data_IF_009210326044
#
_entry.id   IF_009210326044
#
_cell.length_a   1.000
_cell.length_b   1.000
_cell.length_c   1.000
_cell.angle_alpha   90.00
_cell.angle_beta   90.00
_cell.angle_gamma   90.00
#
_symmetry.space_group_name_H-M   'P 1'
#
loop_
_entity.id
_entity.type
_entity.pdbx_description
1 polymer ?
#
# COMPACT_ATOMS: atom_id res chain seq x y z
N UNK A 1 44.06 32.05 24.06
CA UNK A 1 43.99 30.77 24.93
C UNK A 1 43.35 29.72 23.67
N UNK A 2 43.79 29.39 23.26
CA UNK A 2 43.21 28.41 22.19
C UNK A 2 42.75 27.39 22.80
N UNK A 3 41.48 26.52 22.29
CA UNK A 3 40.66 25.32 22.41
C UNK A 3 40.37 24.53 21.12
N UNK A 4 41.34 24.04 20.97
CA UNK A 4 41.15 22.64 19.77
C UNK A 4 40.08 22.11 19.93
N UNK A 5 39.28 21.83 18.90
CA UNK A 5 38.69 21.14 17.93
C UNK A 5 39.11 19.27 17.83
N UNK A 6 39.03 18.47 18.29
CA UNK A 6 39.67 17.06 17.33
C UNK A 6 39.59 17.27 15.89
N UNK A 7 39.56 16.52 15.07
CA UNK A 7 39.46 16.03 13.52
C UNK A 7 38.00 14.91 13.83
N UNK A 8 37.26 14.83 13.41
CA UNK A 8 36.80 14.05 13.11
C UNK A 8 36.77 13.64 11.76
N UNK A 9 37.84 12.42 11.98
CA UNK A 9 37.88 11.34 10.39
C UNK A 9 36.55 11.00 10.43
N UNK A 10 36.39 11.47 8.72
CA UNK A 10 34.60 10.16 8.01
C UNK A 10 35.03 9.44 7.39
N UNK A 11 35.05 8.58 7.91
CA UNK A 11 35.24 6.96 7.57
C UNK A 11 33.91 6.95 6.03
N UNK A 12 34.75 7.34 5.18
CA UNK A 12 33.76 6.38 3.80
C UNK A 12 34.02 5.35 3.56
N UNK A 13 32.60 5.09 3.78
CA UNK A 13 32.45 3.19 3.89
C UNK A 13 32.20 3.30 1.96
N UNK A 14 32.79 2.62 1.47
CA UNK A 14 32.54 2.62 0.01
C UNK A 14 31.67 2.26 -0.44
N UNK A 15 30.26 2.22 -1.63
CA UNK A 15 29.03 1.62 -1.65
C UNK A 15 29.23 -0.40 -1.88
N UNK A 16 28.90 -0.64 -1.60
CA UNK A 16 28.43 -2.04 -2.24
C UNK A 16 28.30 -2.53 -3.58
N UNK A 17 28.94 -3.06 -4.32
CA UNK A 17 28.57 -2.99 -6.02
C UNK A 17 27.14 -3.92 -5.81
N UNK A 18 26.44 -3.18 -6.91
CA UNK A 18 25.05 -3.80 -7.44
C UNK A 18 24.63 -5.43 -8.11
N UNK A 19 24.52 -6.19 -7.47
CA UNK A 19 24.34 -7.68 -7.63
C UNK A 19 23.42 -7.28 -9.22
N UNK A 20 24.25 -7.99 -10.48
CA UNK A 20 23.93 -7.99 -11.73
C UNK A 20 21.89 -8.53 -11.89
N UNK A 21 21.29 -7.79 -12.28
CA UNK A 21 20.37 -8.61 -12.76
C UNK A 21 20.24 -9.22 -13.90
N UNK A 22 20.01 -10.13 -14.37
CA UNK A 22 19.86 -11.17 -15.24
C UNK A 22 19.33 -10.37 -16.92
N UNK A 23 19.75 -9.68 -17.64
CA UNK A 23 19.11 -8.86 -18.57
C UNK A 23 18.87 -9.56 -19.46
N UNK A 24 17.37 -10.18 -19.78
CA UNK A 24 16.22 -10.92 -20.32
C UNK A 24 16.92 -10.36 -21.76
N UNK A 25 17.88 -10.90 -22.53
CA UNK A 25 17.70 -10.41 -23.98
C UNK A 25 16.76 -11.67 -24.80
N UNK A 26 15.81 -11.17 -25.14
CA UNK A 26 15.42 -12.22 -26.27
C UNK A 26 15.84 -12.05 -27.42
N UNK A 27 16.35 -12.61 -27.94
CA UNK A 27 17.38 -13.35 -28.85
C UNK A 27 16.75 -13.44 -30.13
N UNK A 28 15.53 -12.75 -31.08
CA UNK A 28 14.79 -13.37 -32.13
C UNK A 28 15.64 -13.64 -33.00
N UNK A 29 16.35 -15.04 -33.24
CA UNK A 29 17.09 -15.53 -34.39
C UNK A 29 16.40 -15.64 -35.81
N UNK A 30 16.01 -14.68 -36.35
CA UNK A 30 15.28 -15.17 -37.74
C UNK A 30 16.31 -15.43 -38.34
N UNK A 31 16.07 -16.69 -39.05
CA UNK A 31 16.60 -18.16 -39.68
C UNK A 31 15.69 -17.40 -40.86
N UNK A 32 16.27 -16.48 -41.88
CA UNK A 32 16.08 -16.58 -42.82
C UNK A 32 16.61 -17.56 -44.35
N UNK A 33 16.22 -18.39 -44.49
CA UNK A 33 16.65 -19.46 -45.53
C UNK A 33 15.89 -19.21 -46.86
N UNK A 34 16.52 -18.89 -47.42
CA UNK A 34 16.39 -18.29 -48.95
C UNK A 34 15.98 -20.15 -49.81
N UNK A 35 14.68 -20.44 -50.21
CA UNK A 35 14.91 -21.07 -51.13
C UNK A 35 13.15 -21.45 -51.92
N UNK A 36 13.56 -21.09 -53.36
CA UNK A 36 11.90 -21.15 -53.90
C UNK A 36 11.10 -21.77 -54.02
N UNK A 37 9.87 -21.91 -54.67
CA UNK A 37 8.58 -23.41 -54.06
C UNK A 37 8.65 -24.08 -55.19
N UNK A 38 7.87 -25.24 -54.53
CA UNK A 38 7.38 -26.04 -55.53
C UNK A 38 5.79 -26.32 -55.08
N UNK A 39 5.07 -26.38 -56.14
CA UNK A 39 3.88 -26.18 -56.06
C UNK A 39 3.14 -27.46 -56.45
N UNK A 40 2.04 -28.00 -55.28
CA UNK A 40 1.10 -29.48 -55.30
C UNK A 40 0.30 -29.35 -54.07
N UNK A 41 -1.36 -29.49 -54.97
CA UNK A 41 -2.18 -29.54 -53.75
C UNK A 41 -3.07 -30.50 -53.27
N UNK A 42 -2.55 -30.57 -51.93
CA UNK A 42 -3.50 -31.25 -51.17
C UNK A 42 -3.58 -31.45 -49.40
N UNK A 43 -4.80 -30.52 -49.39
CA UNK A 43 -5.62 -30.88 -47.72
C UNK A 43 -5.30 -30.10 -46.22
N UNK A 44 -6.33 -30.47 -45.98
CA UNK A 44 -7.02 -30.19 -44.38
C UNK A 44 -6.36 -28.94 -43.81
N UNK A 45 -8.13 -27.84 -43.46
CA UNK A 45 -8.42 -27.46 -42.21
C UNK A 45 -7.67 -27.30 -41.61
N UNK A 46 -6.66 -26.65 -40.79
CA UNK A 46 -5.96 -26.76 -39.58
C UNK A 46 -6.53 -25.39 -38.83
N UNK A 47 -7.20 -26.05 -37.98
CA UNK A 47 -7.60 -25.37 -36.54
C UNK A 47 -6.51 -24.77 -35.84
N UNK A 48 -5.84 -23.26 -36.08
CA UNK A 48 -4.98 -23.10 -35.42
C UNK A 48 -5.74 -23.16 -33.55
N UNK A 49 -5.60 -23.60 -32.62
CA UNK A 49 -5.78 -24.09 -31.18
C UNK A 49 -4.56 -22.90 -31.01
N UNK A 50 -5.24 -22.01 -30.89
CA UNK A 50 -3.89 -21.07 -29.93
C UNK A 50 -3.96 -21.35 -28.41
N UNK A 51 -2.77 -21.86 -28.20
CA UNK A 51 -2.74 -22.55 -26.80
C UNK A 51 -2.14 -21.37 -25.72
N UNK A 52 -3.57 -20.46 -25.24
CA UNK A 52 -2.64 -19.82 -24.19
C UNK A 52 -1.95 -20.39 -23.35
N UNK A 53 -0.80 -20.59 -22.90
CA UNK A 53 0.06 -20.50 -21.83
C UNK A 53 -0.99 -19.87 -20.52
N UNK A 54 -1.19 -21.12 -19.37
CA UNK A 54 -1.59 -20.81 -18.31
C UNK A 54 -0.76 -19.85 -17.78
N UNK A 55 -0.05 -18.40 -17.40
CA UNK A 55 0.19 -18.23 -16.19
C UNK A 55 0.29 -18.59 -14.86
N UNK A 56 1.40 -19.59 -14.65
CA UNK A 56 1.44 -20.31 -13.35
C UNK A 56 1.33 -19.23 -12.41
N UNK A 57 0.23 -19.04 -11.60
CA UNK A 57 0.13 -18.85 -10.69
C UNK A 57 1.00 -19.00 -9.16
N UNK A 58 1.75 -17.71 -9.33
CA UNK A 58 2.47 -18.02 -7.87
C UNK A 58 2.13 -18.25 -6.23
N UNK A 59 2.78 -19.03 -6.04
CA UNK A 59 1.78 -19.22 -4.57
C UNK A 59 1.99 -17.96 -3.53
N UNK A 60 1.29 -17.61 -3.16
CA UNK A 60 1.04 -16.29 -1.85
C UNK A 60 2.22 -16.54 -1.15
N UNK A 61 3.16 -15.90 -0.73
CA UNK A 61 4.54 -15.65 -0.25
C UNK A 61 3.76 -14.99 1.17
N UNK A 62 4.17 -16.33 2.41
CA UNK A 62 3.29 -15.63 3.35
C UNK A 62 4.74 -15.63 4.21
N UNK A 63 4.99 -14.23 4.55
CA UNK A 63 5.77 -13.75 5.87
C UNK A 63 5.30 -14.03 6.92
N UNK A 64 6.06 -14.60 7.79
CA UNK A 64 5.74 -15.33 9.14
C UNK A 64 6.50 -14.16 9.85
N UNK A 65 5.90 -13.39 10.80
CA UNK A 65 6.83 -12.19 11.82
C UNK A 65 7.30 -11.39 10.80
N UNK A 66 6.35 -10.80 9.60
CA UNK A 66 6.75 -9.41 9.35
C UNK A 66 6.57 -7.93 10.55
N UNK A 67 7.60 -7.54 11.07
CA UNK A 67 7.74 -6.18 11.63
C UNK A 67 7.53 -5.00 10.57
N UNK A 68 7.40 -3.98 11.20
CA UNK A 68 6.88 -2.47 10.60
C UNK A 68 8.30 -2.13 9.91
N UNK A 69 9.41 -2.37 10.71
CA UNK A 69 10.89 -2.14 10.91
C UNK A 69 11.14 -2.58 9.72
N UNK A 70 10.86 -3.83 8.58
CA UNK A 70 11.31 -4.49 7.99
C UNK A 70 11.01 -3.97 6.32
N UNK A 71 10.28 -3.19 6.31
CA UNK A 71 9.83 -2.66 4.74
C UNK A 71 9.68 -1.20 4.86
N UNK A 72 10.24 -0.84 5.99
CA UNK A 72 9.48 0.90 6.68
C UNK A 72 11.30 1.80 5.70
N UNK A 73 10.94 2.52 5.07
CA UNK A 73 12.28 3.13 4.52
C UNK A 73 13.13 4.11 5.99
N UNK A 74 14.11 3.99 6.01
CA UNK A 74 14.97 4.67 6.91
C UNK A 74 15.08 6.05 7.10
N UNK A 75 14.51 6.70 5.93
CA UNK A 75 14.33 8.51 6.38
C UNK A 75 13.09 8.29 7.44
N UNK A 76 12.09 7.48 7.25
CA UNK A 76 10.70 7.35 7.80
C UNK A 76 11.06 7.26 9.39
N UNK A 77 11.83 6.27 9.55
CA UNK A 77 12.50 5.92 10.79
C UNK A 77 12.81 7.03 11.50
N UNK A 78 14.03 8.06 10.61
CA UNK A 78 14.63 9.14 11.27
C UNK A 78 13.84 10.22 11.53
N UNK A 79 12.91 10.84 10.66
CA UNK A 79 11.74 11.42 10.73
C UNK A 79 10.69 11.36 11.51
N UNK A 80 10.25 10.22 12.59
CA UNK A 80 9.29 9.86 13.42
C UNK A 80 10.06 9.97 14.24
N UNK A 81 11.49 9.32 14.55
CA UNK A 81 11.97 9.81 16.10
C UNK A 81 12.77 10.98 16.50
N UNK A 82 12.49 11.74 14.88
CA UNK A 82 12.94 13.59 15.32
C UNK A 82 11.61 13.84 15.93
N UNK A 83 10.22 13.52 15.10
CA UNK A 83 8.93 14.34 15.66
C UNK A 83 8.91 13.66 17.17
N UNK A 84 8.96 12.16 17.51
CA UNK A 84 8.71 12.25 19.11
C UNK A 84 9.73 12.47 20.16
N UNK A 85 10.78 13.51 19.71
CA UNK A 85 11.54 13.73 20.75
C UNK A 85 11.11 15.53 20.93
N UNK A 86 10.53 15.77 20.28
CA UNK A 86 9.84 17.13 20.49
C UNK A 86 9.26 16.98 21.55
N UNK A 87 9.32 17.43 22.98
CA UNK A 87 8.58 17.76 24.30
C UNK A 87 6.98 17.80 24.09
N UNK A 88 6.34 17.40 24.54
CA UNK A 88 4.22 17.74 23.92
C UNK A 88 3.79 18.02 22.67
N UNK A 89 4.67 17.39 21.99
CA UNK A 89 3.89 17.29 20.35
C UNK A 89 2.63 16.22 20.71
N UNK A 90 2.57 15.41 20.91
CA UNK A 90 2.27 14.20 21.26
C UNK A 90 0.47 14.78 21.89
N UNK A 91 0.93 15.31 22.77
CA UNK A 91 -0.18 16.39 23.67
C UNK A 91 -1.37 17.06 22.82
N UNK A 92 0.07 17.89 21.83
CA UNK A 92 -0.61 18.90 20.64
C UNK A 92 -1.49 18.16 19.85
N UNK A 93 -1.08 16.73 18.83
CA UNK A 93 -1.67 16.53 18.32
C UNK A 93 -2.64 15.92 18.96
N UNK A 94 -2.60 15.10 19.89
CA UNK A 94 -4.15 14.75 20.74
C UNK A 94 -5.00 16.11 21.23
N UNK A 95 -4.32 16.94 21.66
CA UNK A 95 -5.66 17.91 21.51
C UNK A 95 -6.53 18.96 20.51
N UNK A 96 -5.25 18.81 19.17
CA UNK A 96 -5.86 19.62 17.74
C UNK A 96 -7.01 18.34 17.25
N UNK A 97 -6.29 16.74 17.22
CA UNK A 97 -7.24 15.93 16.75
C UNK A 97 -8.43 15.22 17.78
N UNK A 98 -8.97 16.40 19.18
CA UNK A 98 -9.26 15.97 20.05
C UNK A 98 -10.80 15.68 20.34
N UNK A 99 -11.41 14.59 21.26
CA UNK A 99 -12.44 13.90 21.24
C UNK A 99 -13.53 14.72 20.60
N UNK A 100 -13.75 15.73 20.29
CA UNK A 100 -14.78 16.62 18.99
C UNK A 100 -14.48 16.20 17.26
N UNK A 101 -13.58 16.45 17.16
CA UNK A 101 -12.81 15.91 15.85
C UNK A 101 -12.86 14.70 15.41
N UNK A 102 -12.62 14.11 16.25
CA UNK A 102 -12.56 11.98 16.43
C UNK A 102 -13.80 11.74 16.38
N UNK A 103 -14.98 12.56 17.15
CA UNK A 103 -15.77 12.14 16.96
C UNK A 103 -17.07 12.62 16.02
N UNK A 104 -16.96 13.95 15.70
CA UNK A 104 -17.40 14.15 14.29
C UNK A 104 -16.97 13.10 12.88
N UNK A 105 -15.76 13.30 13.15
CA UNK A 105 -15.53 12.24 11.73
C UNK A 105 -15.46 10.67 11.57
N UNK A 106 -16.29 10.13 13.52
CA UNK A 106 -16.53 8.70 13.42
C UNK A 106 -18.06 8.73 12.99
N UNK A 107 -18.52 9.59 13.04
CA UNK A 107 -19.98 10.24 13.29
C UNK A 107 -20.32 10.03 11.86
N UNK A 108 -19.79 11.19 11.23
CA UNK A 108 -19.79 11.29 9.91
C UNK A 108 -19.55 9.71 8.83
N UNK A 109 -18.32 9.13 9.54
CA UNK A 109 -17.95 8.00 8.75
C UNK A 109 -19.26 7.11 8.94
N UNK A 110 -19.57 6.60 10.25
CA UNK A 110 -20.04 5.33 10.53
C UNK A 110 -21.72 5.62 10.53
N UNK A 111 -22.47 7.02 9.93
CA UNK A 111 -23.37 7.72 9.76
C UNK A 111 -24.01 7.92 8.10
N UNK A 112 -22.64 7.63 7.43
CA UNK A 112 -22.59 7.74 5.76
C UNK A 112 -22.23 6.41 5.22
N UNK A 113 -21.63 5.57 6.07
CA UNK A 113 -21.07 4.12 5.59
C UNK A 113 -21.58 3.00 5.83
N UNK A 114 -21.37 2.04 5.28
CA UNK A 114 -21.74 0.87 4.89
C UNK A 114 -20.64 -0.39 5.89
N UNK A 115 -20.95 -0.82 6.92
CA UNK A 115 -19.44 -1.46 8.21
C UNK A 115 -19.74 -3.34 7.42
N UNK A 116 -18.46 -2.91 7.32
CA UNK A 116 -18.30 -4.35 6.06
C UNK A 116 -18.23 -5.65 7.22
N UNK A 117 -18.42 -6.84 7.02
CA UNK A 117 -18.39 -8.00 8.33
C UNK A 117 -18.70 -9.29 7.27
N UNK A 118 -18.42 -10.38 7.82
CA UNK A 118 -18.81 -11.70 7.61
C UNK A 118 -19.87 -11.69 6.63
N UNK A 119 -20.90 -11.12 7.28
CA UNK A 119 -22.49 -11.24 6.78
C UNK A 119 -22.83 -9.99 5.97
N UNK A 120 -21.49 -8.92 5.72
CA UNK A 120 -22.13 -8.17 4.60
C UNK A 120 -20.69 -7.93 3.91
N UNK A 121 -20.73 -7.57 2.83
CA UNK A 121 -19.92 -7.56 1.87
C UNK A 121 -18.90 -8.86 2.18
N UNK A 122 -19.13 -10.15 2.20
CA UNK A 122 -18.19 -10.91 2.89
C UNK A 122 -17.06 -11.10 1.91
N UNK A 123 -16.90 -10.72 0.62
CA UNK A 123 -15.82 -10.67 -0.58
C UNK A 123 -15.09 -9.83 -0.14
N UNK A 124 -15.16 -8.59 0.01
CA UNK A 124 -14.38 -7.24 0.60
C UNK A 124 -14.16 -7.83 1.97
N UNK A 125 -14.61 -8.01 3.05
CA UNK A 125 -14.34 -8.62 4.08
C UNK A 125 -12.75 -9.60 4.20
N UNK A 126 -13.33 -10.72 3.39
CA UNK A 126 -12.06 -11.77 3.28
C UNK A 126 -10.62 -11.01 2.18
N UNK A 127 -10.82 -10.22 1.66
CA UNK A 127 -9.67 -9.50 1.02
C UNK A 127 -8.58 -8.82 2.10
N UNK A 128 -9.53 -7.93 2.93
CA UNK A 128 -9.11 -7.24 4.42
C UNK A 128 -7.91 -8.53 5.25
N UNK A 129 -8.94 -9.41 5.64
CA UNK A 129 -8.40 -10.26 6.28
C UNK A 129 -7.16 -11.04 5.80
N UNK A 130 -7.73 -11.40 4.27
CA UNK A 130 -6.10 -12.11 3.79
C UNK A 130 -4.78 -11.14 3.51
N UNK A 131 -4.92 -9.76 3.75
CA UNK A 131 -4.14 -8.41 3.34
C UNK A 131 -3.58 -8.52 4.81
N UNK A 132 -4.55 -8.45 5.92
CA UNK A 132 -3.83 -8.39 7.42
C UNK A 132 -3.28 -9.68 8.08
N UNK A 133 -3.68 -10.85 7.45
CA UNK A 133 -3.08 -11.80 8.20
C UNK A 133 -1.24 -11.67 7.22
N UNK A 134 -1.61 -11.61 6.19
CA UNK A 134 -0.32 -11.48 4.93
C UNK A 134 1.06 -10.41 5.96
N UNK A 135 0.12 -8.95 6.21
CA UNK A 135 1.26 -8.26 6.99
C UNK A 135 1.44 -8.24 8.82
N UNK A 136 1.03 -9.46 9.05
CA UNK A 136 0.65 -9.95 10.50
C UNK A 136 0.70 -8.66 11.58
N UNK A 137 -0.95 -8.11 11.10
CA UNK A 137 -1.62 -7.45 11.83
C UNK A 137 -2.94 -7.46 12.08
N UNK A 138 -3.78 -7.10 13.23
CA UNK A 138 -4.84 -7.40 13.20
C UNK A 138 -5.53 -6.85 12.33
N UNK A 139 -7.35 -7.23 11.95
CA UNK A 139 -7.58 -6.80 10.96
C UNK A 139 -8.54 -5.21 11.22
N UNK A 140 -8.26 -4.08 11.16
CA UNK A 140 -9.39 -3.17 11.35
C UNK A 140 -10.24 -3.31 11.02
N UNK A 141 -11.70 -2.51 11.63
CA UNK A 141 -13.01 -2.45 10.87
C UNK A 141 -12.90 -1.54 9.42
N UNK A 142 -13.89 -2.25 8.45
CA UNK A 142 -13.98 -1.73 7.41
C UNK A 142 -15.18 -0.99 7.04
N UNK A 143 -15.22 0.08 5.99
CA UNK A 143 -16.58 0.75 5.84
C UNK A 143 -16.49 1.52 4.18
N UNK A 144 -17.75 0.87 3.31
CA UNK A 144 -18.01 1.33 1.99
C UNK A 144 -18.78 2.46 2.34
N UNK A 145 -18.20 3.88 2.01
CA UNK A 145 -19.19 5.21 1.72
C UNK A 145 -19.24 5.03 0.13
N UNK A 146 -20.48 5.70 0.44
CA UNK A 146 -21.13 5.75 -1.58
C UNK A 146 -20.20 7.30 -1.65
N UNK A 147 -19.31 7.47 -2.66
CA UNK A 147 -18.55 8.61 -3.14
C UNK A 147 -18.08 8.27 -4.78
N UNK A 148 -18.79 9.06 -5.27
CA UNK A 148 -17.62 9.26 -7.03
C UNK A 148 -16.15 9.37 -6.67
N UNK A 149 -15.67 9.75 -6.21
CA UNK A 149 -14.19 10.19 -6.68
C UNK A 149 -13.86 8.72 -5.59
N UNK A 150 -12.55 7.96 -6.80
CA UNK A 150 -12.43 6.87 -6.22
C UNK A 150 -10.60 7.38 -4.75
N UNK A 151 -11.09 7.07 -3.88
CA UNK A 151 -10.46 7.26 -2.26
C UNK A 151 -10.59 6.13 -1.57
N UNK A 152 -9.51 6.17 -0.69
CA UNK A 152 -9.25 4.93 0.21
C UNK A 152 -9.01 6.02 1.48
N UNK A 153 -8.92 5.49 2.80
CA UNK A 153 -8.06 6.00 3.73
C UNK A 153 -8.27 5.54 5.04
N UNK A 154 -7.65 6.05 6.04
CA UNK A 154 -7.10 4.93 7.44
C UNK A 154 -7.33 5.98 8.36
N UNK A 155 -8.32 5.51 9.57
CA UNK A 155 -8.31 6.43 10.10
C UNK A 155 -7.67 5.85 11.72
N UNK A 156 -6.59 6.08 12.73
CA UNK A 156 -6.48 5.55 13.09
C UNK A 156 -6.90 6.58 14.94
N UNK A 157 -7.74 6.10 15.85
CA UNK A 157 -8.25 7.31 16.87
C UNK A 157 -7.55 6.74 18.23
N UNK A 158 -7.07 7.20 18.96
CA UNK A 158 -6.61 7.54 20.17
C UNK A 158 -7.52 6.36 21.20
N UNK A 159 -7.02 5.21 21.64
CA UNK A 159 -7.98 4.69 22.34
C UNK A 159 -9.48 3.65 22.01
N UNK A 160 -9.49 3.88 20.39
CA UNK A 160 -10.41 2.71 19.66
C UNK A 160 -9.45 2.03 18.56
N UNK A 161 -10.53 0.95 18.30
CA UNK A 161 -9.99 0.00 16.64
C UNK A 161 -9.51 1.35 15.88
N UNK A 162 -8.56 1.16 15.07
CA UNK A 162 -8.80 1.63 14.10
C UNK A 162 -9.78 1.21 12.70
N UNK A 163 -9.87 2.19 11.70
CA UNK A 163 -11.08 1.63 11.19
C UNK A 163 -10.11 2.40 9.62
N UNK A 164 -10.85 1.56 8.66
CA UNK A 164 -10.22 1.86 6.95
C UNK A 164 -12.00 2.06 6.52
N UNK A 165 -11.96 3.07 5.62
CA UNK A 165 -13.17 3.60 4.91
C UNK A 165 -12.58 3.51 3.10
N UNK A 166 -13.34 3.03 2.74
CA UNK A 166 -13.41 3.04 1.09
C UNK A 166 -14.52 3.03 0.17
N UNK A 167 -14.04 4.10 -0.75
CA UNK A 167 -15.22 4.77 -2.02
C UNK A 167 -15.63 3.81 -2.48
N UNK A 168 -17.07 3.15 -2.56
CA UNK A 168 -17.26 2.72 -3.72
C UNK A 168 -17.40 2.97 -4.99
N UNK A 169 -16.65 3.93 -5.87
CA UNK A 169 -16.24 3.82 -6.90
C UNK A 169 -14.99 3.66 -7.06
N UNK A 170 -13.94 3.09 -6.04
CA UNK A 170 -13.20 2.31 -6.06
C UNK A 170 -13.09 0.15 -6.20
N UNK A 171 -14.29 0.49 -5.18
CA UNK A 171 -14.86 -0.79 -5.31
C UNK A 171 -15.29 -1.30 -7.11
N UNK A 172 -15.97 -0.49 -7.55
CA UNK A 172 -16.22 -0.52 -9.51
C UNK A 172 -15.22 -0.89 -9.63
N UNK A 173 -14.07 0.38 -9.56
CA UNK A 173 -13.23 0.73 -10.92
C UNK A 173 -12.03 -0.34 -10.78
N UNK A 174 -11.84 -1.30 -9.59
CA UNK A 174 -10.68 -2.00 -9.31
C UNK A 174 -10.80 -3.43 -9.32
N UNK A 175 -9.75 -4.14 -9.99
CA UNK A 175 -10.47 -5.66 -9.62
C UNK A 175 -10.11 -5.97 -7.95
N UNK A 176 -10.73 -7.47 -7.73
CA UNK A 176 -10.10 -7.77 -6.66
C UNK A 176 -8.69 -7.83 -5.97
N UNK A 177 -7.53 -8.08 -6.87
CA UNK A 177 -6.51 -8.08 -6.46
C UNK A 177 -6.05 -6.47 -6.38
N UNK A 178 -6.05 -5.61 -6.84
CA UNK A 178 -6.04 -4.35 -6.79
C UNK A 178 -6.19 -3.52 -5.62
N UNK A 179 -8.25 -3.99 -5.60
CA UNK A 179 -8.21 -3.56 -4.21
C UNK A 179 -7.79 -4.38 -2.71
N UNK A 180 -7.33 -5.32 -2.69
CA UNK A 180 -6.15 -5.92 -2.02
C UNK A 180 -5.18 -5.32 -1.96
N UNK A 181 -4.98 -4.98 -2.86
CA UNK A 181 -3.71 -4.13 -2.86
C UNK A 181 -3.25 -2.67 -2.25
N UNK A 182 -4.92 -2.05 -2.54
CA UNK A 182 -5.35 -0.60 -1.88
C UNK A 182 -5.48 -1.09 -0.30
N UNK A 183 -5.82 -2.16 -0.50
CA UNK A 183 -6.18 -2.47 1.18
C UNK A 183 -4.90 -2.74 2.34
N UNK A 184 -4.15 -3.33 1.59
CA UNK A 184 -2.97 -3.78 1.92
C UNK A 184 -2.00 -2.33 1.84
N UNK A 185 -1.96 -1.44 1.28
CA UNK A 185 -1.55 0.24 1.40
C UNK A 185 -1.42 0.79 2.23
N UNK A 186 -3.29 0.96 2.59
CA UNK A 186 -4.17 1.28 4.09
C UNK A 186 -3.85 0.79 5.50
N UNK A 187 -3.16 -0.76 5.28
CA UNK A 187 -3.17 -1.21 6.39
C UNK A 187 -1.21 -1.54 6.62
N UNK A 188 -0.97 -0.85 5.84
CA UNK A 188 0.48 -0.79 5.50
C UNK A 188 0.88 0.52 6.50
N UNK A 189 -0.04 2.30 6.59
CA UNK A 189 -0.43 3.09 6.90
C UNK A 189 -0.75 2.92 8.87
N UNK A 190 -1.03 1.33 8.94
CA UNK A 190 -1.12 1.12 10.50
C UNK A 190 0.04 0.70 10.71
N UNK A 191 0.53 -0.35 10.51
CA UNK A 191 1.50 -1.09 10.80
C UNK A 191 2.92 -0.26 10.92
N UNK A 192 3.07 0.88 10.30
CA UNK A 192 4.11 1.72 10.44
C UNK A 192 4.04 2.68 11.05
N UNK A 193 2.55 2.91 12.03
CA UNK A 193 2.21 4.02 12.46
C UNK A 193 2.13 5.29 12.17
N UNK A 194 2.39 5.66 10.96
CA UNK A 194 2.18 6.85 9.89
C UNK A 194 0.75 7.40 9.76
N UNK A 195 -0.27 6.33 9.99
CA UNK A 195 -1.45 6.97 9.91
C UNK A 195 -2.04 7.98 10.56
N UNK A 196 -1.54 8.41 12.32
CA UNK A 196 -1.93 9.32 12.76
C UNK A 196 -1.18 10.91 12.24
N UNK A 197 0.03 10.55 11.55
CA UNK A 197 0.62 11.76 11.06
C UNK A 197 0.17 11.79 9.56
N UNK A 198 -0.58 10.81 9.13
CA UNK A 198 -1.04 11.17 7.52
C UNK A 198 -2.60 11.75 7.66
N UNK A 199 -3.12 11.05 9.32
CA UNK A 199 -4.83 11.85 9.32
C UNK A 199 -4.34 13.37 9.66
N UNK A 200 -3.63 13.69 10.61
CA UNK A 200 -2.73 15.16 10.37
C UNK A 200 -2.80 15.78 9.87
N UNK A 201 -2.09 15.17 8.64
CA UNK A 201 -2.02 16.01 7.59
C UNK A 201 -3.16 16.27 6.85
N UNK A 202 -3.98 14.82 6.67
CA UNK A 202 -5.14 15.47 6.17
C UNK A 202 -6.32 16.48 6.82
N UNK A 203 -6.26 16.62 7.89
CA UNK A 203 -6.51 17.52 8.79
C UNK A 203 -6.65 18.72 8.32
N UNK A 204 -5.68 19.00 8.51
CA UNK A 204 -4.86 20.25 8.34
C UNK A 204 -4.77 20.21 6.84
N UNK A 205 -4.65 19.93 5.77
CA UNK A 205 -5.24 20.24 5.01
C UNK A 205 -6.58 20.78 4.43
N UNK A 206 -7.38 19.68 5.22
CA UNK A 206 -9.04 19.95 4.81
C UNK A 206 -9.49 21.42 5.28
N UNK A 207 -8.56 21.77 6.99
CA UNK A 207 -8.46 23.12 7.94
C UNK A 207 -8.16 24.18 7.03
N UNK A 208 -7.06 23.86 6.23
CA UNK A 208 -6.59 25.02 5.32
C UNK A 208 -7.32 25.33 4.32
N UNK A 209 -8.00 24.37 3.51
CA UNK A 209 -8.39 24.70 2.24
C UNK A 209 -9.95 25.02 3.26
N UNK A 210 -10.35 25.27 4.30
CA UNK A 210 -11.43 26.02 4.86
C UNK A 210 -11.53 27.33 5.01
N UNK A 211 -10.32 27.98 5.02
CA UNK A 211 -9.73 29.68 5.12
C UNK A 211 -9.69 29.94 4.17
N UNK A 212 -10.90 31.26 3.92
CA UNK A 212 -11.07 31.81 3.13
C UNK A 212 -9.75 33.04 2.51
#
# INVERSE_FOLDING_TARGET
MAIASPPLHLHLVPPKPASAFPLWTSRIRCLWGSRAPRVGPRTRRRRCGVRVSSVSRSSPVGFRDLDADDFRHPLDKQNTSLLRAIPGLDEIVKALLGPVAEQVMLLQNIGTSVLVSENQLPDLHKLLVEAAKRLNTEAPDLYVRQNPVPNAYTLAISGRKPFIVVHTSLVELLTRRELQAVLAHELGHLKCDHGVWLTLANILTLGASSIP
#
